data_IF_813062292824
#
_entry.id   IF_813062292824
#
_cell.length_a   1.000
_cell.length_b   1.000
_cell.length_c   1.000
_cell.angle_alpha   90.00
_cell.angle_beta   90.00
_cell.angle_gamma   90.00
#
_symmetry.space_group_name_H-M   'P 1'
#
loop_
_entity.id
_entity.type
_entity.pdbx_description
1 polymer ?
#
# COMPACT_ATOMS: atom_id res chain seq x y z
N UNK A 1 -22.86 24.60 1.33
CA UNK A 1 -22.06 24.95 1.84
C UNK A 1 -21.66 24.11 3.30
N UNK A 2 -20.17 23.55 3.39
CA UNK A 2 -20.10 22.89 4.49
C UNK A 2 -20.12 24.25 5.80
N UNK A 3 -20.11 23.84 7.20
CA UNK A 3 -20.03 24.66 8.32
C UNK A 3 -18.43 24.29 8.32
N UNK A 4 -18.07 25.75 9.04
CA UNK A 4 -16.60 25.83 9.26
C UNK A 4 -16.19 24.62 10.44
N UNK A 5 -15.03 23.92 9.85
CA UNK A 5 -13.87 23.12 10.24
C UNK A 5 -14.86 21.75 10.01
N UNK A 6 -15.77 21.57 9.65
CA UNK A 6 -16.41 20.36 8.88
C UNK A 6 -16.27 19.96 7.64
N UNK A 7 -15.58 19.06 7.35
CA UNK A 7 -15.15 18.56 6.01
C UNK A 7 -15.93 17.02 5.67
N UNK A 8 -17.32 17.37 4.78
CA UNK A 8 -18.04 16.33 4.27
C UNK A 8 -17.02 14.85 4.13
N UNK A 9 -17.83 13.62 4.31
CA UNK A 9 -17.06 12.46 4.18
C UNK A 9 -17.02 12.69 1.95
N UNK A 10 -18.13 13.20 1.49
CA UNK A 10 -17.82 13.37 -0.13
C UNK A 10 -16.72 14.09 -0.27
N UNK A 11 -17.04 15.48 -0.04
CA UNK A 11 -15.30 16.29 -0.12
C UNK A 11 -14.22 15.87 0.36
N UNK A 12 -14.36 14.92 1.58
CA UNK A 12 -12.67 14.30 1.43
C UNK A 12 -12.66 13.54 0.36
N UNK A 13 -13.38 12.17 0.08
CA UNK A 13 -13.19 11.43 -0.98
C UNK A 13 -12.88 12.24 -2.61
N UNK A 14 -13.79 13.36 -2.75
CA UNK A 14 -13.27 14.08 -3.88
C UNK A 14 -12.07 14.77 -3.60
N UNK A 15 -11.28 15.42 -2.87
CA UNK A 15 -10.11 15.44 -2.60
C UNK A 15 -8.93 14.40 -2.91
N UNK A 16 -9.09 13.26 -2.45
CA UNK A 16 -8.40 12.00 -2.68
C UNK A 16 -8.39 12.08 -3.75
N UNK A 17 -9.51 11.71 -4.56
CA UNK A 17 -9.63 11.01 -6.17
C UNK A 17 -8.67 12.46 -6.55
N UNK A 18 -8.73 13.36 -6.73
CA UNK A 18 -8.32 14.63 -7.24
C UNK A 18 -6.97 14.35 -7.21
N UNK A 19 -5.98 14.20 -5.79
CA UNK A 19 -4.83 14.10 -5.67
C UNK A 19 -4.27 12.75 -6.34
N UNK A 20 -5.19 11.56 -6.68
CA UNK A 20 -4.74 10.04 -7.01
C UNK A 20 -4.21 10.85 -8.50
N UNK A 21 -5.71 11.50 -9.33
CA UNK A 21 -5.30 11.91 -10.55
C UNK A 21 -4.00 12.53 -10.89
N UNK A 22 -3.56 13.31 -10.33
CA UNK A 22 -2.54 13.88 -10.28
C UNK A 22 -1.47 13.41 -9.83
N UNK A 23 -1.34 12.82 -9.28
CA UNK A 23 -0.04 11.71 -8.97
C UNK A 23 -0.20 10.72 -10.09
N UNK A 24 -1.23 9.81 -10.41
CA UNK A 24 -1.35 8.95 -11.70
C UNK A 24 -0.96 9.92 -12.53
N UNK A 25 -1.01 11.22 -13.59
CA UNK A 25 -0.74 11.65 -14.63
C UNK A 25 0.53 11.89 -14.35
N UNK A 26 0.82 12.12 -13.28
CA UNK A 26 2.43 12.78 -13.30
C UNK A 26 3.19 11.58 -13.53
N UNK A 27 3.32 10.14 -13.02
CA UNK A 27 3.90 9.05 -13.06
C UNK A 27 4.01 8.90 -14.29
N UNK A 28 2.52 8.60 -15.50
CA UNK A 28 2.55 8.55 -16.33
C UNK A 28 3.15 9.01 -17.60
N UNK A 29 3.00 10.66 -17.13
CA UNK A 29 3.97 11.25 -17.84
C UNK A 29 5.69 10.76 -17.38
N UNK A 30 6.03 10.64 -16.87
CA UNK A 30 7.47 10.21 -16.22
C UNK A 30 7.84 8.93 -17.65
N UNK A 31 6.87 7.74 -17.06
CA UNK A 31 7.35 6.38 -17.65
C UNK A 31 7.19 6.88 -19.23
N UNK A 32 6.31 7.26 -20.05
CA UNK A 32 6.11 7.84 -21.36
C UNK A 32 6.85 8.60 -21.64
N UNK A 33 7.41 9.81 -21.25
CA UNK A 33 8.60 10.51 -21.34
C UNK A 33 9.87 9.32 -21.76
N UNK A 34 10.45 8.74 -20.94
CA UNK A 34 11.33 7.65 -20.52
C UNK A 34 11.52 6.64 -21.82
N UNK A 35 9.98 6.30 -22.04
CA UNK A 35 9.87 5.27 -23.40
C UNK A 35 10.10 5.78 -24.51
N UNK A 36 10.02 6.84 -24.69
CA UNK A 36 10.03 8.12 -25.81
C UNK A 36 11.32 8.30 -25.89
N UNK A 37 12.11 8.10 -25.17
CA UNK A 37 13.75 8.49 -25.09
C UNK A 37 14.18 10.04 -25.06
N UNK A 38 13.09 11.26 -24.35
CA UNK A 38 12.63 12.51 -24.61
C UNK A 38 13.45 13.13 -22.88
N UNK A 39 13.66 14.41 -23.27
CA UNK A 39 14.54 15.04 -21.93
C UNK A 39 13.27 15.07 -20.80
N UNK A 40 13.49 14.43 -19.55
CA UNK A 40 12.89 14.08 -18.78
C UNK A 40 12.87 15.50 -17.43
N UNK A 41 11.88 16.14 -17.41
CA UNK A 41 12.09 17.06 -16.31
C UNK A 41 11.75 17.04 -15.35
N UNK A 42 11.91 17.21 -14.02
CA UNK A 42 11.99 17.50 -12.50
C UNK A 42 9.94 17.60 -12.47
N UNK A 43 9.13 16.46 -11.83
CA UNK A 43 8.08 16.77 -11.43
C UNK A 43 7.22 18.36 -11.02
N UNK A 44 6.40 19.02 -11.61
CA UNK A 44 5.95 20.05 -11.16
C UNK A 44 6.26 20.73 -9.89
N UNK A 45 5.16 19.35 -9.09
CA UNK A 45 5.49 19.13 -7.83
C UNK A 45 6.72 19.79 -6.81
N UNK A 46 7.52 19.00 -7.52
CA UNK A 46 9.05 19.61 -6.22
C UNK A 46 9.52 20.87 -7.23
N UNK A 47 9.48 20.71 -8.66
CA UNK A 47 10.31 21.99 -9.50
C UNK A 47 9.84 23.45 -9.24
N UNK A 48 8.05 23.53 -8.73
CA UNK A 48 7.42 24.81 -8.62
C UNK A 48 6.81 24.88 -7.31
N UNK A 49 6.33 23.80 -6.57
CA UNK A 49 5.46 23.61 -5.37
C UNK A 49 6.16 23.62 -4.00
N UNK A 50 7.69 23.22 -4.20
CA UNK A 50 8.93 23.23 -3.49
C UNK A 50 8.35 21.83 -2.66
N UNK A 51 7.45 20.85 -2.71
CA UNK A 51 7.44 19.55 -2.51
C UNK A 51 8.67 18.62 -2.32
N UNK A 52 8.85 17.71 -1.00
CA UNK A 52 10.28 16.90 -0.78
C UNK A 52 9.34 15.92 -1.84
N UNK A 53 8.35 15.32 -1.89
CA UNK A 53 7.76 13.93 -1.86
C UNK A 53 8.17 13.57 -3.40
N UNK A 54 9.12 13.02 -3.56
CA UNK A 54 9.16 12.65 -4.97
C UNK A 54 8.45 11.34 -4.78
N UNK A 55 7.56 10.54 -5.52
CA UNK A 55 6.88 9.59 -5.48
C UNK A 55 7.36 8.66 -7.04
N UNK A 56 8.17 7.60 -6.62
CA UNK A 56 8.61 6.72 -7.83
C UNK A 56 7.30 5.67 -8.53
N UNK A 57 7.69 5.99 -9.73
CA UNK A 57 6.20 5.19 -10.50
C UNK A 57 6.27 3.56 -10.32
N UNK A 58 7.49 2.80 -9.52
CA UNK A 58 7.85 1.97 -9.95
C UNK A 58 7.27 1.17 -8.47
N UNK A 59 6.90 1.71 -7.61
CA UNK A 59 6.54 1.22 -6.21
C UNK A 59 5.45 1.62 -6.40
N UNK A 60 4.51 1.95 -7.04
CA UNK A 60 2.76 1.95 -7.59
C UNK A 60 2.83 0.60 -8.12
N UNK A 61 3.55 0.54 -8.56
CA UNK A 61 3.43 -1.46 -9.18
C UNK A 61 2.85 -2.10 -8.73
N UNK A 62 1.94 -2.91 -8.87
CA UNK A 62 1.39 -4.46 -8.01
C UNK A 62 2.77 -5.12 -7.98
N UNK A 63 3.36 -5.59 -7.07
CA UNK A 63 4.34 -6.24 -7.30
C UNK A 63 3.78 -8.19 -7.62
N UNK A 64 4.08 -8.70 -8.66
CA UNK A 64 3.82 -9.43 -9.32
C UNK A 64 4.19 -10.70 -7.58
N UNK A 65 3.03 -11.51 -7.38
CA UNK A 65 3.12 -12.49 -6.07
C UNK A 65 4.33 -12.91 -6.48
N UNK A 66 5.24 -13.63 -5.97
CA UNK A 66 6.49 -14.32 -6.38
C UNK A 66 5.66 -15.56 -5.73
N UNK A 67 5.66 -16.45 -6.98
CA UNK A 67 5.56 -18.19 -6.88
C UNK A 67 6.14 -18.25 -5.66
N UNK A 68 5.52 -18.94 -4.97
CA UNK A 68 6.48 -19.29 -3.35
C UNK A 68 7.56 -19.99 -3.97
N UNK A 69 8.83 -20.05 -3.06
CA UNK A 69 9.92 -21.21 -3.67
C UNK A 69 9.26 -21.59 -2.23
N UNK A 70 9.02 -22.96 -2.37
CA UNK A 70 8.22 -23.46 -1.47
C UNK A 70 9.96 -23.94 -0.30
N UNK A 71 9.66 -23.68 0.63
CA UNK A 71 11.03 -23.71 1.34
C UNK A 71 10.90 -25.57 1.72
N UNK A 72 12.04 -25.91 0.78
CA UNK A 72 12.61 -27.59 0.98
C UNK A 72 12.80 -27.73 2.67
N UNK A 73 11.97 -28.35 2.78
CA UNK A 73 12.57 -28.58 4.74
C UNK A 73 12.47 -27.59 5.58
N UNK A 74 11.89 -27.40 6.68
CA UNK A 74 11.33 -27.00 7.86
C UNK A 74 10.74 -28.19 8.72
N UNK A 75 11.42 -28.96 9.19
CA UNK A 75 11.22 -29.83 9.95
C UNK A 75 9.98 -29.03 11.21
N UNK A 76 8.75 -29.56 11.55
CA UNK A 76 7.71 -29.44 11.94
C UNK A 76 8.05 -29.12 13.79
N UNK A 77 8.80 -27.93 14.03
CA UNK A 77 8.58 -27.67 15.61
C UNK A 77 7.13 -28.09 16.23
N UNK A 78 7.07 -29.06 16.92
CA UNK A 78 5.56 -29.45 17.54
C UNK A 78 5.37 -28.78 18.52
N UNK A 79 4.63 -27.48 18.41
CA UNK A 79 4.36 -26.34 18.86
C UNK A 79 3.28 -26.46 19.61
N UNK A 80 3.28 -27.20 21.15
CA UNK A 80 2.23 -27.66 21.85
C UNK A 80 1.44 -28.94 21.63
N UNK A 81 1.31 -29.88 22.39
CA UNK A 81 -0.47 -30.72 22.54
C UNK A 81 -0.98 -30.03 23.48
N UNK A 82 -1.74 -29.54 22.47
CA UNK A 82 -3.07 -28.54 23.97
C UNK A 82 -3.72 -29.78 24.64
N UNK A 83 -3.74 -30.14 25.80
CA UNK A 83 -4.70 -31.74 26.18
C UNK A 83 -6.04 -31.04 25.98
N UNK A 84 -6.10 -32.04 25.90
CA UNK A 84 -7.75 -32.27 25.16
C UNK A 84 -8.75 -31.79 26.53
N UNK A 85 -10.01 -31.45 26.30
CA UNK A 85 -11.01 -30.71 27.24
C UNK A 85 -11.29 -31.95 27.92
N UNK A 86 -11.19 -32.79 27.96
CA UNK A 86 -12.04 -34.06 28.34
C UNK A 86 -11.56 -34.22 30.45
N UNK A 87 -10.83 -33.38 31.02
CA UNK A 87 -10.23 -33.85 31.94
C UNK A 87 -10.26 -32.99 33.27
N UNK A 88 -11.67 -31.91 33.05
CA UNK A 88 -12.26 -31.22 33.74
C UNK A 88 -13.41 -32.00 34.25
N UNK A 89 -13.28 -32.12 35.44
CA UNK A 89 -14.03 -33.20 36.83
C UNK A 89 -14.43 -34.34 36.82
N UNK A 90 -13.47 -34.60 37.93
CA UNK A 90 -14.60 -35.76 38.60
C UNK A 90 -14.64 -35.07 40.30
N UNK A 91 -15.50 -35.05 40.90
CA UNK A 91 -16.09 -34.60 42.16
C UNK A 91 -15.35 -35.32 43.55
N UNK A 92 -14.67 -34.82 44.20
CA UNK A 92 -14.30 -35.37 45.33
C UNK A 92 -15.56 -35.69 46.26
N UNK A 93 -15.85 -37.12 47.00
CA UNK A 93 -16.62 -37.25 47.52
C UNK A 93 -18.12 -36.41 48.21
#
# INVERSE_FOLDING_TARGET
YEPDKLISEGHIHNQAMRKMIKLFLACLWLVWREAEGLPITKPYAIDRLGHNSYIDPWVMVDKRAKAEEKPRGRERARCCEKPKRSERAKPIE
#
